data_IF_599197868122
#
_entry.id   IF_599197868122
#
_cell.length_a   1.000
_cell.length_b   1.000
_cell.length_c   1.000
_cell.angle_alpha   90.00
_cell.angle_beta   90.00
_cell.angle_gamma   90.00
#
_symmetry.space_group_name_H-M   'P 1'
#
loop_
_entity.id
_entity.type
_entity.pdbx_description
1 polymer ?
#
# COMPACT_ATOMS: atom_id res chain seq x y z
N UNK A 1 16.62 4.46 -17.35
CA UNK A 1 15.46 4.94 -16.63
C UNK A 1 15.37 3.99 -15.68
N UNK A 2 15.27 4.15 -13.94
CA UNK A 2 14.99 3.59 -13.05
C UNK A 2 13.43 2.82 -12.98
N UNK A 3 13.35 1.66 -13.42
CA UNK A 3 11.50 1.77 -13.36
C UNK A 3 11.27 1.93 -11.83
N UNK A 4 10.05 3.08 -11.98
CA UNK A 4 9.40 3.01 -10.56
C UNK A 4 8.25 2.12 -9.73
N UNK A 5 8.36 1.91 -8.37
CA UNK A 5 7.45 1.06 -8.27
C UNK A 5 6.61 1.90 -6.75
N UNK A 6 5.83 0.94 -6.18
CA UNK A 6 5.11 1.25 -5.18
C UNK A 6 4.39 3.37 -5.04
N UNK A 7 4.81 3.74 -4.25
CA UNK A 7 4.29 5.22 -4.25
C UNK A 7 4.44 6.18 -5.61
N UNK A 8 6.43 5.73 -5.82
CA UNK A 8 7.00 6.52 -7.45
C UNK A 8 6.33 5.86 -8.36
N UNK A 9 5.83 4.72 -8.43
CA UNK A 9 4.65 4.34 -9.68
C UNK A 9 3.44 5.48 -9.76
N UNK A 10 2.65 5.28 -8.68
CA UNK A 10 1.55 6.12 -8.32
C UNK A 10 1.39 7.19 -8.17
N UNK A 11 2.52 8.19 -8.11
CA UNK A 11 2.56 9.46 -8.31
C UNK A 11 3.02 9.86 -9.72
N UNK A 12 3.76 8.87 -10.73
CA UNK A 12 4.55 8.65 -12.21
C UNK A 12 3.02 8.51 -13.02
N UNK A 13 2.20 7.89 -12.71
CA UNK A 13 0.73 7.18 -13.02
C UNK A 13 -0.47 8.61 -13.34
N UNK A 14 -0.15 9.40 -12.20
CA UNK A 14 -1.43 10.24 -12.00
C UNK A 14 -0.80 11.67 -12.67
N UNK A 15 0.54 11.25 -12.75
CA UNK A 15 1.43 13.15 -13.57
C UNK A 15 1.57 13.81 -12.16
N UNK A 16 1.49 13.50 -10.75
CA UNK A 16 1.52 14.42 -9.87
C UNK A 16 3.36 14.99 -9.71
N UNK A 17 3.20 15.97 -8.88
CA UNK A 17 4.35 16.66 -8.22
C UNK A 17 5.18 15.74 -7.84
N UNK A 18 6.80 16.32 -7.60
CA UNK A 18 7.63 15.13 -6.77
C UNK A 18 7.15 15.12 -5.47
N UNK A 19 6.81 14.60 -4.87
CA UNK A 19 6.60 14.58 -3.14
C UNK A 19 7.25 13.64 -2.47
N UNK A 20 7.95 12.62 -2.99
CA UNK A 20 9.32 11.61 -2.99
C UNK A 20 10.08 12.01 -2.82
N UNK A 21 10.73 12.94 -3.67
CA UNK A 21 11.97 12.84 -3.95
C UNK A 21 13.33 12.30 -4.17
N UNK A 22 14.54 12.30 -3.08
CA UNK A 22 14.97 10.64 -3.17
C UNK A 22 14.24 9.16 -2.07
N UNK A 23 13.49 9.68 -1.94
CA UNK A 23 13.08 8.38 -1.45
C UNK A 23 12.18 7.15 -2.10
N UNK A 24 12.08 7.34 -3.35
CA UNK A 24 11.36 6.61 -4.64
C UNK A 24 12.18 5.07 -4.08
N UNK A 25 10.66 4.21 -4.66
CA UNK A 25 10.98 3.28 -4.55
C UNK A 25 11.36 2.87 -6.06
N UNK A 26 12.25 1.94 -6.48
CA UNK A 26 12.46 1.30 -7.43
C UNK A 26 13.41 0.11 -7.80
N UNK A 27 12.94 -0.32 -9.31
CA UNK A 27 13.65 -1.81 -8.98
C UNK A 27 15.02 -1.56 -9.69
N UNK A 28 16.20 -2.47 -9.38
CA UNK A 28 17.61 -2.70 -8.79
C UNK A 28 17.92 -4.20 -9.05
N UNK A 29 19.49 -4.46 -9.14
CA UNK A 29 19.98 -5.82 -9.45
C UNK A 29 20.15 -6.27 -8.14
N UNK A 30 19.21 -6.32 -7.28
CA UNK A 30 19.85 -6.61 -5.72
C UNK A 30 18.86 -8.07 -5.47
N UNK A 31 19.09 -8.92 -4.39
CA UNK A 31 18.57 -10.47 -4.26
C UNK A 31 17.22 -9.79 -3.16
N UNK A 32 17.49 -8.89 -2.11
CA UNK A 32 16.37 -8.51 -1.41
C UNK A 32 16.61 -7.17 -1.39
N UNK A 33 14.40 -6.53 -0.72
CA UNK A 33 14.35 -5.02 -0.64
C UNK A 33 15.80 -4.45 0.13
N UNK A 34 16.25 -3.86 -0.44
CA UNK A 34 17.15 -3.05 0.28
C UNK A 34 17.01 -1.12 0.14
N UNK A 35 16.57 -0.84 2.10
CA UNK A 35 16.68 1.06 2.17
C UNK A 35 17.62 1.52 2.07
N UNK A 36 17.84 2.47 1.42
CA UNK A 36 19.22 3.68 1.37
C UNK A 36 19.10 4.08 2.23
N UNK A 37 19.90 4.98 2.89
CA UNK A 37 20.35 6.14 3.66
C UNK A 37 19.42 7.59 3.50
N UNK A 38 19.16 7.77 2.52
CA UNK A 38 18.35 8.66 1.94
C UNK A 38 16.86 8.58 2.32
N UNK A 39 16.69 7.40 2.34
CA UNK A 39 15.10 6.33 2.06
C UNK A 39 14.32 6.03 1.42
N UNK A 40 15.45 6.21 -0.01
CA UNK A 40 14.65 5.28 -1.17
C UNK A 40 14.88 3.48 -0.97
N UNK A 41 13.94 2.81 -1.39
CA UNK A 41 14.14 1.45 -1.68
C UNK A 41 14.21 1.10 -3.17
N UNK A 42 15.24 0.16 -3.06
CA UNK A 42 15.62 -1.04 -3.98
C UNK A 42 14.94 -2.08 -4.10
N UNK A 43 14.74 -2.46 -5.11
CA UNK A 43 13.58 -3.46 -5.04
C UNK A 43 14.03 -4.58 -6.44
N UNK A 44 14.16 -5.80 -5.99
CA UNK A 44 14.27 -6.80 -6.86
C UNK A 44 13.20 -7.31 -7.95
N UNK A 45 13.45 -7.38 -9.19
CA UNK A 45 12.52 -8.00 -10.17
C UNK A 45 11.49 -8.81 -9.22
N UNK A 46 11.88 -9.75 -9.00
CA UNK A 46 11.00 -11.01 -8.31
C UNK A 46 10.02 -10.64 -7.20
N UNK A 47 9.79 -9.42 -6.86
CA UNK A 47 9.16 -8.29 -5.86
C UNK A 47 8.28 -7.47 -6.49
N UNK A 48 8.69 -7.33 -7.46
CA UNK A 48 7.73 -5.37 -7.93
C UNK A 48 6.36 -6.21 -8.34
N UNK A 49 5.96 -4.93 -7.78
CA UNK A 49 3.92 -5.33 -8.28
C UNK A 49 4.08 -5.50 -9.64
N UNK A 50 3.09 -5.91 -10.30
CA UNK A 50 2.43 -5.92 -11.14
C UNK A 50 1.51 -4.28 -11.21
N UNK A 51 1.84 -4.03 -13.11
CA UNK A 51 1.20 -2.94 -13.34
C UNK A 51 -0.58 -2.69 -13.14
N UNK A 52 -0.69 -2.64 -11.93
CA UNK A 52 -2.20 -2.04 -11.61
C UNK A 52 -2.22 -1.33 -9.94
N UNK A 53 -3.12 -0.15 -9.58
CA UNK A 53 -3.10 0.28 -8.94
C UNK A 53 -2.96 -0.49 -6.88
N UNK A 54 -3.49 -1.80 -7.18
CA UNK A 54 -3.69 -2.54 -5.86
C UNK A 54 -2.64 -2.88 -5.70
N UNK A 55 -1.65 -3.63 -6.38
CA UNK A 55 -0.62 -4.30 -5.98
C UNK A 55 0.44 -2.97 -5.83
N UNK A 56 0.56 -2.03 -6.65
CA UNK A 56 1.14 -0.96 -5.86
C UNK A 56 1.12 0.32 -4.50
N UNK A 57 -0.35 -0.35 -4.38
CA UNK A 57 -0.79 0.41 -2.89
C UNK A 57 -0.05 -0.65 -1.92
N UNK A 58 -0.53 -2.07 -2.30
CA UNK A 58 -0.25 -3.12 -1.06
C UNK A 58 1.74 -3.57 -1.01
N UNK A 59 2.40 -3.18 -1.98
CA UNK A 59 3.64 -3.16 -2.02
C UNK A 59 4.26 -1.83 -1.06
N UNK A 60 3.18 -0.72 -1.36
CA UNK A 60 3.66 0.50 -1.16
C UNK A 60 3.40 0.57 0.80
N UNK A 61 2.06 0.20 1.42
CA UNK A 61 2.37 -0.03 2.77
C UNK A 61 2.76 -0.54 3.12
N UNK A 62 3.18 -1.90 2.81
CA UNK A 62 3.88 -3.29 3.17
C UNK A 62 5.60 -2.52 3.48
N UNK A 63 6.28 -1.83 2.68
CA UNK A 63 7.42 -1.79 2.59
C UNK A 63 7.52 -0.28 2.76
N UNK A 64 7.32 0.68 2.38
CA UNK A 64 7.34 2.16 1.80
C UNK A 64 6.60 3.17 3.58
N UNK A 65 5.63 2.24 4.13
CA UNK A 65 5.31 2.99 5.07
C UNK A 65 3.59 3.67 4.63
N UNK A 66 2.97 3.74 5.68
CA UNK A 66 1.74 4.77 5.27
C UNK A 66 1.54 5.94 4.56
N UNK A 67 1.38 6.15 3.57
CA UNK A 67 0.95 7.55 3.04
C UNK A 67 -0.13 7.80 2.12
N UNK A 68 -1.17 8.44 3.23
CA UNK A 68 -2.55 8.76 2.73
C UNK A 68 -2.67 9.15 1.69
N UNK A 69 -1.83 10.32 1.37
CA UNK A 69 -1.85 10.93 0.15
C UNK A 69 -2.12 10.36 -1.22
N UNK A 70 -1.09 9.04 -1.20
CA UNK A 70 -0.56 8.52 -2.59
C UNK A 70 -1.64 7.21 -2.22
N UNK A 71 -2.22 6.56 -1.68
CA UNK A 71 -3.16 5.94 -0.79
C UNK A 71 -4.08 5.82 -1.20
N UNK A 72 -4.97 7.22 -0.94
CA UNK A 72 -6.32 7.91 -1.68
C UNK A 72 -6.05 7.81 -2.84
N UNK A 73 -5.21 8.21 -3.79
CA UNK A 73 -5.15 8.11 -4.99
C UNK A 73 -5.14 6.90 -5.84
N UNK A 74 -4.60 5.96 -5.20
CA UNK A 74 -4.45 4.83 -5.57
C UNK A 74 -5.97 3.85 -5.16
N UNK A 75 -6.39 3.88 -4.21
CA UNK A 75 -7.71 3.22 -3.75
C UNK A 75 -8.95 3.77 -4.50
N UNK A 76 -9.23 5.31 -4.85
CA UNK A 76 -9.93 5.68 -5.35
C UNK A 76 -10.49 5.15 -7.18
N UNK A 77 -8.99 4.60 -7.51
CA UNK A 77 -9.01 3.78 -9.08
C UNK A 77 -8.89 2.10 -8.75
N UNK A 78 -9.28 1.91 -7.81
CA UNK A 78 -9.16 0.28 -7.15
C UNK A 78 -10.65 0.45 -7.00
N UNK A 79 -11.51 -1.02 -8.47
CA UNK A 79 -12.79 -1.44 -7.67
C UNK A 79 -13.17 -2.10 -6.95
N UNK A 80 -14.46 -2.29 -6.27
CA UNK A 80 -15.01 -2.90 -4.75
C UNK A 80 -14.43 -4.34 -5.43
N UNK A 81 -15.04 -4.79 -6.65
CA UNK A 81 -14.72 -6.44 -7.09
C UNK A 81 -13.02 -6.73 -6.89
N UNK A 82 -12.13 -5.89 -6.97
CA UNK A 82 -10.70 -6.23 -7.50
C UNK A 82 -9.91 -6.22 -6.04
N UNK A 83 -10.52 -5.25 -5.03
CA UNK A 83 -9.77 -5.29 -3.76
C UNK A 83 -10.95 -6.36 -2.81
N UNK A 84 -11.83 -6.54 -3.45
CA UNK A 84 -12.65 -8.10 -2.49
C UNK A 84 -11.96 -9.90 -3.13
N UNK A 85 -11.25 -9.44 -4.29
CA UNK A 85 -10.85 -10.86 -4.48
C UNK A 85 -8.65 -10.79 -3.88
N UNK A 86 -8.62 -9.69 -4.12
CA UNK A 86 -7.27 -9.56 -3.19
C UNK A 86 -7.63 -9.99 -1.48
N UNK A 87 -8.81 -9.53 -1.13
CA UNK A 87 -8.85 -9.91 0.37
C UNK A 87 -8.78 -11.15 0.66
N UNK A 88 -10.09 -12.10 -0.34
CA UNK A 88 -10.66 -13.02 -0.50
C UNK A 88 -9.15 -14.16 -0.54
N UNK A 89 -7.96 -13.93 -1.15
CA UNK A 89 -6.93 -14.99 -1.28
C UNK A 89 -5.92 -14.52 0.48
N UNK A 90 -6.17 -13.60 1.19
CA UNK A 90 -5.56 -13.62 2.18
C UNK A 90 -5.97 -12.87 3.47
N UNK A 91 -7.44 -13.24 4.02
CA UNK A 91 -8.27 -12.71 4.83
C UNK A 91 -7.97 -11.88 5.82
N UNK A 92 -6.62 -12.90 6.26
CA UNK A 92 -6.09 -12.57 7.89
C UNK A 92 -4.62 -11.72 7.55
N UNK A 93 -4.78 -11.22 6.33
CA UNK A 93 -3.38 -10.15 5.77
C UNK A 93 -3.09 -9.23 6.53
N UNK A 94 -2.88 -8.26 7.22
CA UNK A 94 -2.33 -6.95 7.94
C UNK A 94 -2.51 -6.29 6.85
N UNK A 95 -1.84 -6.51 5.90
CA UNK A 95 -2.07 -5.12 4.72
C UNK A 95 -3.29 -4.90 4.02
N UNK A 96 -3.58 -6.36 3.22
CA UNK A 96 -4.50 -5.87 2.61
C UNK A 96 -6.11 -5.51 3.43
N UNK A 97 -6.09 -5.50 5.15
CA UNK A 97 -6.63 -5.78 5.90
C UNK A 97 -7.06 -3.79 5.60
N UNK A 98 -5.85 -3.22 5.63
CA UNK A 98 -5.58 -2.10 6.24
C UNK A 98 -5.93 -1.29 5.10
N UNK A 99 -5.62 -1.99 3.74
CA UNK A 99 -6.22 -0.80 2.37
C UNK A 99 -7.76 -1.16 2.12
N UNK A 100 -8.30 -2.52 2.85
CA UNK A 100 -10.01 -2.39 2.57
C UNK A 100 -10.68 -1.59 3.53
N UNK A 101 -10.11 -1.27 4.69
CA UNK A 101 -10.31 -0.19 5.89
C UNK A 101 -10.16 1.37 4.71
N UNK A 102 -9.48 1.86 4.16
CA UNK A 102 -8.64 2.80 3.70
C UNK A 102 -10.08 2.92 2.43
N UNK A 103 -10.25 2.10 2.01
CA UNK A 103 -10.65 2.17 0.74
C UNK A 103 -11.96 2.37 0.75
N UNK A 104 -13.13 2.11 2.01
CA UNK A 104 -13.60 2.04 2.50
C UNK A 104 -14.14 3.58 3.04
N UNK A 105 -13.18 4.07 3.64
CA UNK A 105 -12.99 5.31 4.02
C UNK A 105 -12.93 6.35 3.20
N UNK A 106 -11.86 6.09 1.93
CA UNK A 106 -11.88 7.00 0.40
C UNK A 106 -12.99 7.16 -0.32
N UNK A 107 -13.79 6.15 -0.38
CA UNK A 107 -14.30 5.51 -1.32
C UNK A 107 -15.96 5.85 -0.42
N UNK A 108 -15.93 6.05 0.98
CA UNK A 108 -17.27 6.10 1.23
C UNK A 108 -18.53 4.85 1.21
N UNK A 109 -18.10 4.11 1.33
CA UNK A 109 -19.02 3.00 0.70
C UNK A 109 -18.12 1.83 1.71
N UNK A 110 -19.04 0.56 2.93
CA UNK A 110 -18.75 -0.14 3.29
C UNK A 110 -18.51 -1.27 2.33
N UNK A 111 -17.71 -2.18 2.39
CA UNK A 111 -17.16 -3.43 1.22
C UNK A 111 -18.18 -4.71 2.64
N UNK A 112 -19.22 -5.03 0.89
CA UNK A 112 -20.02 -5.99 1.49
C UNK A 112 -19.57 -7.55 2.30
N UNK A 113 -18.42 -7.47 2.91
CA UNK A 113 -17.21 -8.29 3.20
C UNK A 113 -17.80 -9.52 4.60
N UNK A 114 -19.04 -9.37 4.87
CA UNK A 114 -19.42 -9.86 6.40
C UNK A 114 -19.77 -11.02 6.28
N UNK A 115 -20.58 -11.66 5.25
CA UNK A 115 -20.89 -13.26 5.70
C UNK A 115 -19.90 -14.28 5.72
N UNK A 116 -19.41 -14.66 4.72
CA UNK A 116 -18.58 -15.98 4.06
C UNK A 116 -16.92 -15.66 4.40
N UNK A 117 -16.45 -14.40 5.00
CA UNK A 117 -14.75 -14.41 5.20
C UNK A 117 -14.66 -14.12 6.43
N UNK A 118 -14.25 -15.15 8.05
CA UNK A 118 -14.35 -14.75 8.90
C UNK A 118 -13.02 -14.20 9.33
N UNK A 119 -12.57 -12.60 9.51
CA UNK A 119 -11.40 -12.51 10.27
C UNK A 119 -11.08 -13.22 11.43
N UNK A 120 -10.12 -13.94 11.63
CA UNK A 120 -9.64 -14.38 13.14
C UNK A 120 -8.35 -13.88 13.14
N UNK A 121 -7.46 -12.83 12.37
CA UNK A 121 -6.11 -12.25 12.95
C UNK A 121 -6.60 -10.68 14.16
N UNK A 122 -5.70 -11.12 14.62
CA UNK A 122 -5.70 -9.60 15.66
C UNK A 122 -5.24 -8.20 14.82
N UNK A 123 -6.01 -7.75 15.76
CA UNK A 123 -5.83 -6.16 15.35
C UNK A 123 -4.25 -5.26 15.34
N UNK A 124 -4.21 -5.05 14.01
CA UNK A 124 -2.89 -4.21 13.72
C UNK A 124 -3.03 -2.39 13.51
N UNK A 125 -2.18 -2.02 14.15
CA UNK A 125 -2.32 -0.75 14.38
C UNK A 125 -2.22 -0.08 13.05
N UNK A 126 -3.36 0.71 12.13
CA UNK A 126 -2.66 1.63 10.69
C UNK A 126 -1.08 2.14 10.88
N UNK A 127 -1.24 3.42 11.64
CA UNK A 127 0.09 3.91 11.89
C UNK A 127 0.69 3.32 13.35
N UNK A 128 2.00 3.59 12.81
CA UNK A 128 3.34 3.00 14.20
C UNK A 128 3.58 4.59 14.82
N UNK A 129 3.57 4.51 16.00
CA UNK A 129 3.42 5.59 16.85
C UNK A 129 4.57 6.15 16.90
N UNK A 130 5.85 5.33 16.29
CA UNK A 130 7.36 6.19 16.12
C UNK A 130 7.51 6.71 15.21
N UNK A 131 6.51 7.11 13.93
CA UNK A 131 6.80 7.75 12.76
C UNK A 131 5.72 8.58 12.66
N UNK A 132 4.43 8.66 13.71
CA UNK A 132 3.02 9.43 13.46
C UNK A 132 2.52 9.85 15.15
N UNK A 133 1.78 10.57 15.13
CA UNK A 133 0.89 11.26 16.08
C UNK A 133 -0.31 10.42 16.07
N UNK A 134 -0.46 9.37 16.75
CA UNK A 134 -1.74 8.95 17.76
C UNK A 134 -2.60 8.63 18.73
N UNK A 135 -3.45 8.39 18.95
CA UNK A 135 -4.35 8.54 19.85
C UNK A 135 -4.05 7.05 21.08
N UNK A 136 -4.58 7.54 21.98
CA UNK A 136 -4.10 5.93 23.02
C UNK A 136 -5.27 5.33 22.78
N UNK A 137 -4.91 3.95 22.55
CA UNK A 137 -5.79 2.65 22.38
C UNK A 137 -6.38 2.34 23.49
N UNK A 138 -7.65 2.59 23.18
CA UNK A 138 -8.68 2.14 24.20
C UNK A 138 -9.21 0.60 24.43
#
# INVERSE_FOLDING_TARGET
MSIAVGYAWIQEAINAPDFLGAKKARLAAVNSIHRLPEGALLVPTKLAPGDNWLEHALFAIKHEGVRLDHLATALRLVSEEAILAEFSKTPNGAYIRKLCLLWEAFNRRNLGLLADNPVSAAYVKMFDPAWYEVGESR
#
